data_IF_800517988908
#
_entry.id   IF_800517988908
#
_cell.length_a   1.000
_cell.length_b   1.000
_cell.length_c   1.000
_cell.angle_alpha   90.00
_cell.angle_beta   90.00
_cell.angle_gamma   90.00
#
_symmetry.space_group_name_H-M   'P 1'
#
loop_
_entity.id
_entity.type
_entity.pdbx_description
1 polymer ?
#
# COMPACT_ATOMS: atom_id res chain seq x y z
N UNK A 1 -4.37 23.03 -9.51
CA UNK A 1 -4.40 22.78 -7.48
C UNK A 1 -3.82 21.10 -7.95
N UNK A 2 -3.06 20.89 -7.61
CA UNK A 2 -2.74 18.96 -7.31
C UNK A 2 -3.05 18.68 -6.72
N UNK A 3 -4.33 17.94 -7.14
CA UNK A 3 -5.15 17.03 -6.35
C UNK A 3 -4.32 16.17 -6.35
N UNK A 4 -3.80 15.60 -4.99
CA UNK A 4 -3.80 14.40 -4.37
C UNK A 4 -4.66 13.47 -4.60
N UNK A 5 -4.88 12.24 -4.73
CA UNK A 5 -5.67 11.49 -4.64
C UNK A 5 -5.57 10.23 -4.06
N UNK A 6 -6.67 10.66 -2.82
CA UNK A 6 -6.76 9.66 -1.56
C UNK A 6 -7.04 8.71 -2.12
N UNK A 7 -7.19 7.32 -2.06
CA UNK A 7 -7.60 6.30 -2.11
C UNK A 7 -7.98 5.06 -1.30
N UNK A 8 -8.78 5.26 -0.69
CA UNK A 8 -9.07 4.14 0.78
C UNK A 8 -9.27 2.71 0.21
N UNK A 9 -8.96 1.77 0.68
CA UNK A 9 -9.03 0.31 0.42
C UNK A 9 -10.19 0.05 1.51
N UNK A 10 -11.54 -0.25 0.94
CA UNK A 10 -12.49 -1.03 1.70
C UNK A 10 -12.25 -2.12 2.48
N UNK A 11 -11.00 -2.97 2.05
CA UNK A 11 -11.06 -4.25 2.28
C UNK A 11 -9.97 -4.02 3.47
N UNK A 12 -9.15 -3.13 3.56
CA UNK A 12 -8.38 -3.44 5.00
C UNK A 12 -8.13 -1.53 5.68
N UNK A 13 -8.53 -0.88 4.95
CA UNK A 13 -9.02 0.88 5.57
C UNK A 13 -7.15 1.65 5.37
N UNK A 14 -6.67 0.77 4.45
CA UNK A 14 -5.24 1.34 4.36
C UNK A 14 -5.84 2.61 3.10
N UNK A 15 -4.76 3.41 3.24
CA UNK A 15 -4.89 4.91 2.34
C UNK A 15 -3.72 4.64 1.44
N UNK A 16 -3.87 4.91 0.15
CA UNK A 16 -3.23 5.20 -1.02
C UNK A 16 -3.25 6.81 -1.17
N UNK A 17 -1.60 7.07 -1.45
CA UNK A 17 -1.74 8.97 -1.87
C UNK A 17 -1.30 9.27 -2.93
N UNK A 18 -1.78 8.85 -3.90
CA UNK A 18 -1.39 9.56 -5.56
C UNK A 18 -0.67 11.18 -5.36
N UNK A 19 0.93 10.96 -5.52
CA UNK A 19 1.74 12.44 -5.92
C UNK A 19 1.74 12.74 -7.17
N UNK A 20 1.69 14.12 -7.17
CA UNK A 20 1.84 14.68 -8.31
C UNK A 20 2.83 14.36 -9.81
N UNK A 21 3.72 13.31 -8.96
CA UNK A 21 5.31 13.03 -9.82
C UNK A 21 4.66 11.53 -9.83
N UNK A 22 4.15 11.02 -9.76
CA UNK A 22 3.84 9.47 -10.22
C UNK A 22 4.03 8.55 -8.60
N UNK A 23 4.75 9.01 -7.74
CA UNK A 23 5.02 8.19 -6.31
C UNK A 23 3.93 8.08 -5.65
N UNK A 24 3.32 6.61 -4.74
CA UNK A 24 2.22 6.57 -4.61
C UNK A 24 2.73 6.60 -2.85
N UNK A 25 2.31 7.04 -2.21
CA UNK A 25 2.39 7.14 -0.83
C UNK A 25 1.09 6.03 0.10
N UNK A 26 1.78 4.85 0.55
CA UNK A 26 0.75 3.94 1.41
C UNK A 26 0.60 4.87 3.07
N UNK A 27 -0.49 5.05 3.62
CA UNK A 27 -0.63 5.38 5.13
C UNK A 27 -1.43 4.58 5.71
N UNK A 28 -0.39 3.46 6.55
CA UNK A 28 -1.39 2.82 7.30
C UNK A 28 -1.57 3.29 8.93
N UNK A 29 -2.24 2.53 9.47
CA UNK A 29 -3.20 3.35 10.86
C UNK A 29 -2.02 3.76 11.55
N UNK A 30 -0.76 2.91 11.67
CA UNK A 30 0.01 3.52 12.99
C UNK A 30 1.60 3.72 12.16
N UNK A 31 2.13 4.19 12.24
CA UNK A 31 3.55 3.91 11.70
C UNK A 31 4.21 4.97 10.37
N UNK A 32 5.50 5.36 9.73
CA UNK A 32 5.89 5.77 8.93
C UNK A 32 4.96 5.18 7.39
N UNK A 33 4.90 6.42 6.74
CA UNK A 33 4.44 5.93 5.49
C UNK A 33 5.64 5.26 4.77
N UNK A 34 4.71 4.41 4.00
CA UNK A 34 5.02 2.85 3.33
C UNK A 34 4.77 2.85 1.57
N UNK A 35 5.23 1.44 1.01
CA UNK A 35 4.89 1.83 -0.33
C UNK A 35 4.19 1.17 -0.59
N UNK A 36 3.65 0.30 -1.69
CA UNK A 36 2.29 -0.50 -2.52
C UNK A 36 2.53 -1.69 -2.48
N UNK A 37 4.24 -1.79 -2.55
CA UNK A 37 4.87 -3.27 -2.57
C UNK A 37 4.48 -3.99 -1.21
N UNK A 38 4.91 -3.04 0.03
CA UNK A 38 4.82 -3.09 1.27
C UNK A 38 3.28 -2.90 1.89
N UNK A 39 2.38 -2.56 1.24
CA UNK A 39 0.83 -2.95 1.34
C UNK A 39 0.57 -4.36 1.17
N UNK A 40 0.66 -4.72 -0.35
CA UNK A 40 0.84 -5.95 -0.76
C UNK A 40 1.53 -6.97 0.05
N UNK A 41 2.59 -7.10 0.68
CA UNK A 41 3.81 -8.15 1.46
C UNK A 41 2.99 -7.76 2.95
N UNK A 42 2.65 -7.01 3.21
CA UNK A 42 1.96 -7.17 5.22
C UNK A 42 0.65 -7.25 4.90
N UNK A 43 -0.14 -6.86 4.22
CA UNK A 43 -1.85 -7.07 4.35
C UNK A 43 -2.53 -7.93 2.93
N UNK A 44 -2.27 -6.88 1.77
CA UNK A 44 -3.38 -7.46 0.56
C UNK A 44 -3.18 -8.85 -0.06
N UNK A 45 -2.11 -9.26 -0.05
CA UNK A 45 -1.79 -11.03 -0.24
C UNK A 45 -2.65 -11.79 0.79
N UNK A 46 -2.77 -11.66 2.35
CA UNK A 46 -3.36 -11.79 2.88
C UNK A 46 -4.87 -11.82 3.85
N UNK A 47 -5.32 -10.66 3.44
CA UNK A 47 -6.49 -10.03 3.34
C UNK A 47 -7.21 -10.99 2.82
N UNK A 48 -7.30 -11.28 1.44
CA UNK A 48 -8.05 -11.93 0.64
C UNK A 48 -9.75 -11.69 0.28
N UNK A 49 -9.82 -10.36 0.57
CA UNK A 49 -11.42 -10.05 0.21
C UNK A 49 -11.47 -9.25 -1.13
N UNK A 50 -12.81 -9.92 -1.65
CA UNK A 50 -12.58 -8.99 -2.27
C UNK A 50 -13.07 -7.34 -1.65
N UNK A 51 -12.53 -6.34 -2.64
CA UNK A 51 -12.45 -5.51 -2.31
C UNK A 51 -10.86 -4.59 -2.30
N UNK A 52 -9.71 -5.14 -1.79
CA UNK A 52 -8.43 -4.79 -1.62
C UNK A 52 -8.17 -4.24 -2.90
N UNK A 53 -8.02 -3.18 -2.95
CA UNK A 53 -7.52 -2.17 -4.45
C UNK A 53 -6.10 -2.23 -4.95
N UNK A 54 -5.48 -2.77 -4.20
CA UNK A 54 -3.72 -2.78 -4.41
C UNK A 54 -3.38 -4.25 -4.36
N UNK A 55 -4.19 -4.74 -5.68
CA UNK A 55 -4.24 -6.18 -6.68
C UNK A 55 -2.93 -6.04 -7.50
N UNK A 56 -3.19 -4.47 -8.75
CA UNK A 56 -2.38 -4.38 -9.69
C UNK A 56 -1.49 -4.80 -9.54
N UNK A 57 -0.35 -5.50 -10.21
CA UNK A 57 0.96 -6.11 -10.63
C UNK A 57 2.01 -5.04 -10.58
N UNK A 58 1.80 -4.22 -12.10
CA UNK A 58 2.21 -3.11 -12.25
C UNK A 58 2.26 -1.38 -11.58
N UNK A 59 1.12 -1.38 -10.91
CA UNK A 59 1.41 -0.69 -9.97
C UNK A 59 1.46 -1.01 -7.94
N UNK A 60 2.18 -2.46 -8.00
CA UNK A 60 2.69 -2.72 -6.87
C UNK A 60 4.32 -2.88 -6.74
N UNK A 61 4.77 -2.83 -8.22
CA UNK A 61 6.10 -2.59 -8.26
C UNK A 61 6.52 -3.81 -8.02
N UNK A 62 8.01 -3.67 -7.75
CA UNK A 62 9.02 -5.26 -7.53
C UNK A 62 8.90 -5.44 -5.42
N UNK A 63 8.58 -5.98 -5.29
CA UNK A 63 8.43 -6.64 -3.72
C UNK A 63 9.77 -7.72 -3.22
N UNK A 64 10.52 -6.80 -2.75
CA UNK A 64 11.86 -7.09 -1.84
C UNK A 64 11.64 -7.63 -0.59
N UNK A 65 12.44 -8.49 0.08
CA UNK A 65 12.72 -9.28 1.27
C UNK A 65 12.09 -8.26 2.57
N UNK A 66 12.68 -6.86 2.21
CA UNK A 66 12.46 -6.04 3.49
C UNK A 66 10.97 -5.57 3.06
N UNK A 67 10.27 -5.51 2.34
CA UNK A 67 8.49 -5.22 2.40
C UNK A 67 7.61 -6.35 3.14
N UNK A 68 8.21 -7.64 3.72
CA UNK A 68 7.33 -8.64 4.30
C UNK A 68 7.62 -7.78 5.88
N UNK A 69 6.51 -8.10 6.56
CA UNK A 69 6.68 -7.76 8.33
C UNK A 69 7.75 -8.71 8.77
N UNK A 70 8.85 -8.10 9.35
CA UNK A 70 9.75 -8.43 10.48
C UNK A 70 9.55 -8.50 11.61
N UNK A 71 9.09 -9.24 12.50
CA UNK A 71 9.05 -8.89 13.70
C UNK A 71 10.54 -8.43 14.87
N UNK A 72 10.68 -7.38 15.11
CA UNK A 72 11.97 -6.49 15.13
C UNK A 72 12.83 -8.33 15.78
N UNK A 73 14.05 -8.04 15.75
CA UNK A 73 14.83 -8.97 16.64
C UNK A 73 15.11 -8.12 18.11
#
# INVERSE_FOLDING_TARGET
MSQNNLQVCPACNVKILTLPRGEDKVLFSVGPAATRAMLWARVCQYAQKPGCINKNKDAIGEIKPSDYYEPGI
#
